data_IF_154754183869
#
_entry.id   IF_154754183869
#
_cell.length_a   1.000
_cell.length_b   1.000
_cell.length_c   1.000
_cell.angle_alpha   90.00
_cell.angle_beta   90.00
_cell.angle_gamma   90.00
#
_symmetry.space_group_name_H-M   'P 1'
#
loop_
_entity.id
_entity.type
_entity.pdbx_description
1 polymer ?
#
# COMPACT_ATOMS: atom_id res chain seq x y z
N UNK A 1 -56.14 20.38 4.97
CA UNK A 1 -56.69 21.68 4.38
C UNK A 1 -55.72 22.34 3.69
N UNK A 2 -56.64 22.79 2.19
CA UNK A 2 -54.84 23.21 1.21
C UNK A 2 -54.87 24.64 1.37
N UNK A 3 -52.90 25.05 0.93
CA UNK A 3 -53.21 26.50 0.69
C UNK A 3 -52.23 26.59 -0.11
N UNK A 4 -52.10 26.21 -1.46
CA UNK A 4 -52.31 27.36 -2.22
C UNK A 4 -51.28 28.60 -2.60
N UNK A 5 -50.18 28.75 -2.90
CA UNK A 5 -49.49 30.26 -3.04
C UNK A 5 -49.70 30.35 -4.93
N UNK A 6 -49.81 31.16 -4.75
CA UNK A 6 -50.06 32.11 -6.37
C UNK A 6 -48.89 32.05 -6.97
N UNK A 7 -49.21 31.88 -8.06
CA UNK A 7 -48.88 32.44 -9.83
C UNK A 7 -48.42 34.00 -9.60
N UNK A 8 -47.12 34.40 -10.86
CA UNK A 8 -46.80 35.70 -11.28
C UNK A 8 -45.08 35.33 -11.38
N UNK A 9 -44.36 35.82 -12.36
CA UNK A 9 -44.58 36.75 -13.89
C UNK A 9 -43.43 36.64 -14.31
N UNK A 10 -43.69 35.96 -15.75
CA UNK A 10 -42.39 35.81 -16.37
C UNK A 10 -41.86 37.32 -16.99
N UNK A 11 -40.91 37.32 -17.05
CA UNK A 11 -39.48 38.54 -17.68
C UNK A 11 -38.07 37.57 -18.02
N UNK A 12 -37.72 36.96 -19.25
CA UNK A 12 -37.37 37.36 -20.22
C UNK A 12 -35.57 37.19 -20.63
N UNK A 13 -35.42 36.24 -21.40
CA UNK A 13 -34.44 36.63 -22.44
C UNK A 13 -32.87 36.53 -21.70
N UNK A 14 -32.77 35.93 -22.65
CA UNK A 14 -31.16 35.18 -23.37
C UNK A 14 -29.88 36.10 -22.89
N UNK A 15 -28.85 35.32 -22.72
CA UNK A 15 -27.46 35.46 -23.62
C UNK A 15 -26.17 34.05 -22.95
N UNK A 16 -25.60 33.77 -24.26
CA UNK A 16 -25.22 32.56 -24.41
C UNK A 16 -23.68 32.54 -23.88
N UNK A 17 -23.62 31.32 -23.94
CA UNK A 17 -22.27 31.21 -23.45
C UNK A 17 -20.91 31.20 -22.48
N UNK A 18 -20.38 30.39 -21.32
CA UNK A 18 -18.89 29.69 -22.08
C UNK A 18 -18.80 28.90 -21.04
N UNK A 19 -18.17 27.72 -21.63
CA UNK A 19 -17.11 26.93 -21.34
C UNK A 19 -17.31 26.48 -20.08
N UNK A 20 -17.98 25.68 -19.15
CA UNK A 20 -17.78 25.33 -17.97
C UNK A 20 -17.10 23.82 -18.04
N UNK A 21 -15.72 23.84 -18.07
CA UNK A 21 -14.98 21.87 -18.20
C UNK A 21 -15.79 21.21 -16.58
N UNK A 22 -16.58 20.52 -16.81
CA UNK A 22 -17.15 19.05 -15.84
C UNK A 22 -16.04 18.41 -15.43
N UNK A 23 -15.16 19.29 -14.18
CA UNK A 23 -14.52 18.53 -13.33
C UNK A 23 -15.12 17.29 -13.18
N UNK A 24 -15.18 15.92 -13.39
CA UNK A 24 -15.75 15.14 -13.00
C UNK A 24 -14.50 14.62 -12.03
N UNK A 25 -15.39 14.01 -10.66
CA UNK A 25 -14.73 13.26 -9.53
C UNK A 25 -14.29 12.08 -9.59
N UNK A 26 -12.45 12.62 -9.85
CA UNK A 26 -11.90 11.01 -9.98
C UNK A 26 -12.25 10.00 -9.08
N UNK A 27 -12.94 8.76 -9.41
CA UNK A 27 -13.32 7.29 -8.94
C UNK A 27 -11.99 7.51 -8.00
N UNK A 28 -11.92 7.36 -6.48
CA UNK A 28 -10.58 6.97 -5.65
C UNK A 28 -10.72 5.46 -6.15
N UNK A 29 -9.87 5.49 -7.09
CA UNK A 29 -9.30 3.55 -7.41
C UNK A 29 -8.65 3.07 -6.59
N UNK A 30 -9.07 2.23 -5.83
CA UNK A 30 -8.89 1.26 -4.81
C UNK A 30 -6.86 1.23 -5.32
N UNK A 31 -6.58 1.69 -4.33
CA UNK A 31 -4.72 1.54 -4.54
C UNK A 31 -4.43 -0.16 -4.71
N UNK A 32 -4.21 -0.75 -5.93
CA UNK A 32 -3.07 -1.77 -5.72
C UNK A 32 -1.90 -2.19 -5.20
N UNK A 33 -1.87 -2.92 -4.20
CA UNK A 33 -1.00 -2.53 -3.44
C UNK A 33 0.92 -3.28 -4.04
N UNK A 34 1.11 -2.45 -4.40
CA UNK A 34 2.42 -3.11 -5.54
C UNK A 34 3.13 -2.98 -4.38
N UNK A 35 4.20 -3.69 -4.16
CA UNK A 35 5.51 -3.97 -3.22
C UNK A 35 6.33 -3.50 -4.47
N UNK A 36 6.78 -2.08 -4.37
CA UNK A 36 7.87 -2.31 -5.09
C UNK A 36 9.38 -2.19 -4.40
N UNK A 37 10.47 -2.96 -4.55
CA UNK A 37 11.72 -2.73 -3.49
C UNK A 37 12.84 -1.85 -4.44
N UNK A 38 12.11 -0.76 -3.78
CA UNK A 38 13.20 0.60 -3.86
C UNK A 38 13.46 0.80 -2.07
N UNK A 39 14.71 0.92 -2.10
CA UNK A 39 15.42 1.04 -0.56
C UNK A 39 15.88 2.65 -0.65
N UNK A 40 15.75 3.06 -1.76
CA UNK A 40 16.48 4.91 -2.21
C UNK A 40 15.43 5.67 -1.88
N UNK A 41 14.34 5.65 -1.45
CA UNK A 41 13.62 6.97 -1.26
C UNK A 41 12.58 6.32 0.40
N UNK A 42 13.77 6.31 1.93
CA UNK A 42 13.47 6.16 3.00
C UNK A 42 12.45 7.59 3.08
N UNK A 43 11.00 7.52 3.01
CA UNK A 43 10.40 8.76 3.81
C UNK A 43 11.17 8.96 5.57
N UNK A 44 11.02 9.91 5.94
CA UNK A 44 11.88 9.97 7.08
C UNK A 44 10.56 9.15 7.80
N UNK A 45 11.19 7.97 8.48
CA UNK A 45 10.38 7.12 10.00
C UNK A 45 10.85 7.05 11.07
N UNK A 46 10.17 7.27 12.09
CA UNK A 46 10.85 7.31 13.49
C UNK A 46 11.38 6.38 14.07
N UNK A 47 11.39 4.64 13.17
CA UNK A 47 11.57 3.35 13.82
C UNK A 47 13.00 3.15 12.85
N UNK A 48 13.97 2.40 13.94
CA UNK A 48 15.11 1.64 13.61
C UNK A 48 14.47 -0.12 13.45
N UNK A 49 15.93 -0.25 12.18
CA UNK A 49 16.02 -1.71 11.79
C UNK A 49 15.86 -2.44 12.92
N UNK A 50 16.14 -2.40 14.42
CA UNK A 50 16.16 -3.23 15.14
C UNK A 50 15.00 -3.11 15.85
N UNK A 51 13.90 -2.13 15.75
CA UNK A 51 12.57 -2.22 16.30
C UNK A 51 12.15 -3.12 15.37
N UNK A 52 11.70 -2.68 14.15
CA UNK A 52 10.81 -3.81 13.09
C UNK A 52 11.03 -5.13 12.97
N UNK A 53 12.84 -5.19 13.51
CA UNK A 53 12.73 -6.85 13.54
C UNK A 53 12.37 -7.78 14.68
N UNK A 54 12.42 -6.81 15.62
CA UNK A 54 11.64 -7.42 17.07
C UNK A 54 10.04 -7.21 17.28
N UNK A 55 9.41 -6.38 16.14
CA UNK A 55 7.99 -6.14 16.70
C UNK A 55 7.06 -7.02 16.14
N UNK A 56 6.13 -7.46 17.32
CA UNK A 56 5.02 -8.01 16.73
C UNK A 56 4.41 -7.43 15.83
N UNK A 57 3.39 -8.00 14.85
CA UNK A 57 2.40 -7.36 13.72
C UNK A 57 1.21 -6.26 14.87
N UNK A 58 1.11 -6.27 16.09
CA UNK A 58 -0.05 -5.23 16.55
C UNK A 58 1.13 -4.04 17.12
N UNK A 59 2.51 -4.53 17.38
CA UNK A 59 3.23 -3.30 17.65
C UNK A 59 4.00 -2.53 16.44
N UNK A 60 4.12 -3.30 15.25
CA UNK A 60 4.38 -2.82 14.49
C UNK A 60 3.43 -1.52 13.64
N UNK A 61 1.80 -1.94 13.51
CA UNK A 61 0.78 -1.36 13.41
C UNK A 61 1.16 -0.08 14.52
N UNK A 62 0.98 -0.12 15.36
CA UNK A 62 0.97 1.00 16.59
C UNK A 62 2.08 2.12 16.05
N UNK A 63 3.22 1.06 15.66
CA UNK A 63 4.87 2.02 15.58
C UNK A 63 4.58 2.89 13.79
N UNK A 64 3.46 2.34 13.19
CA UNK A 64 2.66 2.79 11.76
C UNK A 64 2.02 3.54 11.84
N UNK A 65 1.73 4.19 13.21
CA UNK A 65 0.56 5.21 13.67
C UNK A 65 -0.75 4.85 13.39
N UNK A 66 -1.02 3.64 12.76
CA UNK A 66 -2.29 2.84 12.54
C UNK A 66 -2.46 3.15 11.28
N UNK A 67 -1.57 3.52 10.18
CA UNK A 67 -1.61 3.83 8.83
C UNK A 67 -1.02 2.75 8.22
N UNK A 68 -1.84 2.52 7.00
CA UNK A 68 -2.13 1.64 5.80
C UNK A 68 -0.25 1.37 4.94
N UNK A 69 -0.11 2.70 4.76
CA UNK A 69 0.93 3.73 3.95
C UNK A 69 2.17 3.25 4.56
N UNK A 70 2.59 3.54 6.06
CA UNK A 70 3.58 3.49 6.90
C UNK A 70 3.69 2.42 7.46
N UNK A 71 2.49 1.36 6.99
CA UNK A 71 3.13 -0.11 7.58
C UNK A 71 3.22 -0.85 6.74
N UNK A 72 3.02 -0.58 5.70
CA UNK A 72 3.60 -0.90 3.82
C UNK A 72 5.00 -0.39 3.78
N UNK A 73 5.68 0.67 4.09
CA UNK A 73 6.59 0.95 4.13
C UNK A 73 7.92 -0.06 5.16
N UNK A 74 7.13 -0.29 6.58
CA UNK A 74 8.15 -1.16 6.77
C UNK A 74 7.90 -2.46 6.10
N UNK A 75 6.91 -3.28 5.87
CA UNK A 75 7.00 -4.57 5.54
C UNK A 75 8.27 -4.38 4.16
N UNK A 76 7.95 -3.22 3.57
CA UNK A 76 9.05 -3.54 2.41
C UNK A 76 10.33 -3.27 2.91
N UNK A 77 11.02 -2.90 3.92
CA UNK A 77 12.19 -2.24 4.67
C UNK A 77 12.50 -4.32 5.36
N UNK A 78 11.60 -3.98 5.79
CA UNK A 78 11.70 -5.81 6.36
C UNK A 78 11.93 -6.77 4.80
N UNK A 79 11.31 -6.86 3.74
CA UNK A 79 11.48 -7.67 2.70
C UNK A 79 12.49 -7.46 2.15
N UNK A 80 13.24 -6.27 1.68
CA UNK A 80 14.88 -5.86 1.83
C UNK A 80 15.65 -6.51 2.48
N UNK A 81 15.57 -6.24 3.55
CA UNK A 81 16.62 -6.49 4.96
C UNK A 81 16.50 -8.26 4.68
N UNK A 82 15.26 -8.90 4.60
CA UNK A 82 15.15 -10.69 4.10
C UNK A 82 15.82 -10.91 2.77
N UNK A 83 15.18 -10.47 1.88
CA UNK A 83 16.03 -10.96 0.37
C UNK A 83 17.37 -10.34 0.55
N UNK A 84 18.04 -9.49 1.11
CA UNK A 84 19.48 -9.59 1.16
C UNK A 84 20.47 -10.67 1.84
N UNK A 85 19.40 -10.50 3.74
CA UNK A 85 20.13 -11.67 4.46
C UNK A 85 19.93 -13.07 3.59
N UNK A 86 19.93 -13.21 2.76
CA UNK A 86 19.44 -14.77 2.03
C UNK A 86 19.98 -14.55 0.71
N UNK A 87 20.68 -13.85 0.16
CA UNK A 87 20.75 -13.74 -1.71
C UNK A 87 19.83 -13.67 -2.19
N UNK A 88 18.24 -13.53 -2.38
CA UNK A 88 17.16 -13.74 -2.77
C UNK A 88 16.87 -12.82 -3.43
N UNK A 89 16.67 -12.59 -4.84
CA UNK A 89 15.85 -11.43 -5.97
C UNK A 89 14.40 -11.07 -5.38
N UNK A 90 13.82 -10.09 -4.84
CA UNK A 90 12.59 -9.69 -5.36
C UNK A 90 12.34 -9.63 -7.30
N UNK A 91 11.39 -10.07 -7.55
CA UNK A 91 10.58 -9.74 -8.66
C UNK A 91 9.90 -8.43 -8.67
N UNK A 92 10.00 -7.61 -9.66
CA UNK A 92 9.52 -6.37 -9.91
C UNK A 92 8.28 -6.83 -10.67
N UNK A 93 7.31 -7.74 -10.12
CA UNK A 93 5.99 -7.24 -10.74
C UNK A 93 4.79 -7.26 -10.07
N UNK A 94 3.65 -7.17 -10.58
CA UNK A 94 2.62 -6.83 -9.48
C UNK A 94 2.25 -7.76 -9.09
N UNK A 95 2.12 -9.03 -9.56
CA UNK A 95 1.41 -10.43 -9.10
C UNK A 95 2.35 -11.37 -7.97
N UNK A 96 3.42 -10.64 -7.81
CA UNK A 96 4.24 -11.57 -7.21
C UNK A 96 4.40 -10.39 -5.69
N UNK A 97 4.03 -9.13 -6.02
CA UNK A 97 3.59 -8.30 -5.02
C UNK A 97 2.24 -8.66 -4.46
N UNK A 98 1.23 -8.94 -5.00
CA UNK A 98 -0.12 -8.91 -4.47
C UNK A 98 0.01 -10.41 -3.94
N UNK A 99 0.56 -11.46 -4.30
CA UNK A 99 0.72 -12.95 -3.72
C UNK A 99 1.51 -12.47 -2.40
N UNK A 100 2.82 -11.46 -2.41
CA UNK A 100 3.43 -11.31 -0.91
C UNK A 100 2.65 -10.78 0.12
N UNK A 101 1.71 -9.72 -0.20
CA UNK A 101 0.92 -9.23 0.49
C UNK A 101 -0.50 -9.56 1.02
N UNK A 102 -1.26 -10.64 0.20
CA UNK A 102 -2.05 -11.41 0.48
C UNK A 102 -1.45 -12.69 1.54
N UNK A 103 -0.57 -12.67 1.27
CA UNK A 103 -0.01 -13.71 2.56
C UNK A 103 0.56 -13.14 3.91
N UNK A 104 1.04 -11.72 3.71
CA UNK A 104 1.42 -11.50 5.07
C UNK A 104 0.32 -10.62 5.68
N UNK A 105 -1.18 -10.21 4.83
CA UNK A 105 -2.18 -10.07 5.03
C UNK A 105 -3.13 -10.94 6.32
N UNK A 106 -3.15 -12.36 5.24
CA UNK A 106 -3.64 -13.34 6.02
C UNK A 106 -2.92 -13.81 7.54
N UNK A 107 -1.66 -13.76 7.14
CA UNK A 107 -0.71 -14.05 8.55
C UNK A 107 -1.10 -13.45 9.53
N UNK A 108 -0.58 -11.88 9.18
CA UNK A 108 -0.95 -10.68 10.25
C UNK A 108 -2.26 -11.06 10.91
N UNK A 109 -3.26 -11.15 9.95
CA UNK A 109 -4.50 -11.35 10.80
C UNK A 109 -4.83 -12.58 11.31
N UNK A 110 -4.40 -13.47 10.93
CA UNK A 110 -4.36 -14.90 11.88
C UNK A 110 -3.98 -14.97 13.33
N UNK A 111 -2.73 -14.02 13.64
CA UNK A 111 -2.20 -13.46 14.67
C UNK A 111 -1.23 -12.20 14.64
N UNK A 112 -1.60 -11.42 15.69
CA UNK A 112 -1.19 -10.40 15.56
C UNK A 112 -0.07 -9.96 16.77
N UNK A 113 -0.02 -11.55 17.32
CA UNK A 113 1.15 -11.67 18.19
C UNK A 113 2.48 -11.64 17.76
N UNK A 114 2.45 -12.49 16.47
CA UNK A 114 3.94 -13.17 15.61
C UNK A 114 4.24 -11.86 15.37
N UNK A 115 5.71 -12.16 15.20
CA UNK A 115 6.90 -11.49 14.81
C UNK A 115 6.20 -11.04 13.02
N UNK A 116 6.33 -9.49 13.06
CA UNK A 116 6.25 -9.31 11.89
C UNK A 116 7.49 -9.94 10.68
N UNK A 117 8.63 -9.73 10.80
CA UNK A 117 9.48 -10.01 10.24
C UNK A 117 9.47 -11.67 9.26
N UNK A 118 8.65 -12.76 10.80
CA UNK A 118 9.36 -14.43 10.32
C UNK A 118 7.86 -14.36 9.09
N UNK A 119 7.16 -13.13 9.00
CA UNK A 119 5.83 -13.66 8.20
C UNK A 119 6.31 -12.72 6.63
N UNK A 120 7.22 -11.59 6.68
CA UNK A 120 7.38 -10.93 5.55
C UNK A 120 9.16 -11.98 5.25
N UNK A 121 9.56 -12.52 5.76
CA UNK A 121 10.26 -13.66 5.85
C UNK A 121 10.16 -14.77 5.08
N UNK A 122 8.93 -15.30 5.39
CA UNK A 122 8.16 -16.42 4.88
C UNK A 122 7.73 -16.05 3.41
N UNK A 123 7.30 -15.01 3.39
CA UNK A 123 6.52 -14.26 1.97
C UNK A 123 7.81 -14.35 0.98
N UNK A 124 8.65 -13.51 1.53
CA UNK A 124 10.03 -13.13 0.65
C UNK A 124 10.51 -14.83 0.34
N UNK A 125 10.77 -15.50 0.83
CA UNK A 125 11.14 -17.17 0.57
C UNK A 125 10.12 -17.50 -0.64
N UNK A 126 8.87 -16.96 -0.76
CA UNK A 126 7.82 -17.75 -1.57
C UNK A 126 7.63 -16.81 -2.95
N UNK A 127 8.12 -15.64 -2.74
CA UNK A 127 8.19 -14.63 -4.27
C UNK A 127 9.58 -14.52 -4.60
N UNK A 128 10.53 -14.73 -3.94
CA UNK A 128 12.44 -14.80 -4.11
C UNK A 128 12.50 -15.24 -5.17
N UNK A 129 13.02 -15.20 -6.17
CA UNK A 129 14.22 -15.58 -6.78
C UNK A 129 15.30 -15.89 -6.37
N UNK A 130 16.36 -17.05 -6.56
CA UNK A 130 17.46 -17.03 -6.40
C UNK A 130 18.10 -16.63 -7.94
N UNK A 131 19.12 -15.70 -7.72
CA UNK A 131 19.91 -15.15 -9.03
C UNK A 131 20.49 -16.10 -9.81
N UNK A 132 20.55 -15.94 -11.11
CA UNK A 132 21.48 -17.16 -11.90
C UNK A 132 22.68 -17.07 -11.46
N UNK A 133 23.26 -18.22 -11.08
CA UNK A 133 24.58 -18.15 -11.04
C UNK A 133 25.18 -17.99 -12.03
N UNK A 134 25.91 -17.12 -12.56
CA UNK A 134 26.64 -16.93 -13.45
C UNK A 134 27.26 -18.13 -13.75
N UNK A 135 27.81 -19.04 -14.97
CA UNK A 135 28.82 -20.17 -15.26
C UNK A 135 30.40 -20.01 -14.93
N UNK A 136 30.68 -20.94 -14.04
CA UNK A 136 32.02 -20.71 -13.75
C UNK A 136 32.79 -20.91 -15.47
N UNK A 137 33.66 -20.20 -15.59
CA UNK A 137 34.69 -20.02 -16.78
C UNK A 137 35.95 -20.24 -15.96
#
# INVERSE_FOLDING_TARGET
MRLIYRLALCFALAAVALSASAQQPSAQQPSAVTITPSADAAAPHNWTNEQILTCPVSDCWQLAGKNEATFFDIIQQLAAISAQARGLTLPDNAEAGRRAGEYIKAKAKSDHRQLLYAIVDASVRRVGTRPPTAPAN
#
